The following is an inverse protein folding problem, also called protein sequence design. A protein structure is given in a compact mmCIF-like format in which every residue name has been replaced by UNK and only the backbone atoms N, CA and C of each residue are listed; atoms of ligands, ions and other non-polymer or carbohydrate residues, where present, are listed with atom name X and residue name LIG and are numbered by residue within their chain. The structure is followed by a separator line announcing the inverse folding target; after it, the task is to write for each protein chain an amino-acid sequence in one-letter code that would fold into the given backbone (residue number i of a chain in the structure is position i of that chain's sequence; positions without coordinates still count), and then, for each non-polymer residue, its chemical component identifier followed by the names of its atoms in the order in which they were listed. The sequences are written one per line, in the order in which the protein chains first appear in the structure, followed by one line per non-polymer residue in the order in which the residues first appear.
data_IF_295523552263
#
_entry.id   IF_295523552263
#
_cell.length_a   1.000
_cell.length_b   1.000
_cell.length_c   1.000
_cell.angle_alpha   90.00
_cell.angle_beta   90.00
_cell.angle_gamma   90.00
#
_symmetry.space_group_name_H-M   'P 1'
#
loop_
_entity.id
_entity.type
_entity.pdbx_description
1 polymer ?
#
# COMPACT_ATOMS: atom_id res chain seq x y z
N UNK A 1 -85.36 -1.94 -35.23
CA UNK A 1 -85.41 -2.55 -36.85
C UNK A 1 -84.14 -1.96 -37.14
N UNK A 2 -83.32 -2.88 -38.23
CA UNK A 2 -82.37 -2.36 -38.73
C UNK A 2 -81.28 -2.76 -37.74
N UNK A 3 -80.30 -4.13 -37.57
CA UNK A 3 -78.93 -4.24 -38.72
C UNK A 3 -78.01 -3.22 -38.96
N UNK A 4 -76.69 -3.32 -38.53
CA UNK A 4 -76.12 -4.09 -38.59
C UNK A 4 -74.16 -3.98 -37.85
N UNK A 5 -73.51 -4.51 -37.54
CA UNK A 5 -72.99 -6.13 -37.83
C UNK A 5 -71.89 -7.10 -36.52
N UNK A 6 -70.68 -6.71 -36.89
CA UNK A 6 -69.67 -7.65 -35.70
C UNK A 6 -68.39 -7.02 -35.72
N UNK A 7 -67.99 -6.95 -34.87
CA UNK A 7 -66.20 -6.96 -34.53
C UNK A 7 -65.90 -7.80 -33.68
N UNK A 8 -65.35 -9.22 -33.83
CA UNK A 8 -64.74 -10.00 -32.55
C UNK A 8 -63.02 -9.50 -32.84
N UNK A 9 -62.32 -9.54 -31.64
CA UNK A 9 -61.15 -9.80 -31.13
C UNK A 9 -60.72 -9.53 -29.69
N UNK A 10 -60.21 -10.75 -29.48
CA UNK A 10 -59.00 -11.21 -28.47
C UNK A 10 -59.40 -10.57 -26.89
N UNK A 11 -59.68 -11.63 -26.01
CA UNK A 11 -58.29 -11.09 -24.54
C UNK A 11 -57.13 -10.27 -24.89
N UNK A 12 -56.76 -10.23 -24.36
CA UNK A 12 -55.78 -9.28 -23.44
C UNK A 12 -55.76 -7.94 -22.70
N UNK A 13 -57.13 -6.53 -22.57
CA UNK A 13 -57.19 -5.83 -21.17
C UNK A 13 -57.13 -5.76 -20.33
N UNK A 14 -57.51 -7.44 -19.26
CA UNK A 14 -57.99 -7.07 -17.69
C UNK A 14 -57.01 -7.94 -16.90
N UNK A 15 -55.42 -7.61 -17.59
CA UNK A 15 -54.30 -7.87 -16.84
C UNK A 15 -53.13 -6.54 -16.50
N UNK A 16 -53.96 -5.55 -16.52
CA UNK A 16 -52.97 -3.97 -16.60
C UNK A 16 -53.20 -3.45 -15.11
N UNK A 17 -53.99 -3.90 -14.37
CA UNK A 17 -54.46 -2.64 -13.58
C UNK A 17 -54.07 -3.53 -11.97
N UNK A 18 -53.70 -4.89 -12.31
CA UNK A 18 -53.31 -5.96 -10.76
C UNK A 18 -51.79 -5.45 -10.30
N UNK A 19 -51.24 -5.42 -11.60
CA UNK A 19 -49.72 -5.27 -11.46
C UNK A 19 -49.16 -3.98 -10.70
N UNK A 20 -49.82 -2.62 -11.02
CA UNK A 20 -49.25 -1.54 -10.54
C UNK A 20 -49.50 -1.08 -8.64
N UNK A 21 -50.03 -2.37 -7.92
CA UNK A 21 -50.11 -2.82 -6.26
C UNK A 21 -49.24 -3.24 -5.78
N UNK A 22 -48.43 -4.04 -6.33
CA UNK A 22 -47.14 -4.95 -6.17
C UNK A 22 -45.84 -4.18 -6.19
N UNK A 23 -45.72 -3.25 -6.95
CA UNK A 23 -44.85 -2.48 -7.44
C UNK A 23 -44.47 -1.74 -5.90
N UNK A 24 -45.06 -1.56 -4.82
CA UNK A 24 -44.16 -0.56 -3.60
C UNK A 24 -43.80 -1.60 -2.56
N UNK A 25 -43.88 -3.15 -2.58
CA UNK A 25 -43.53 -3.57 -1.68
C UNK A 25 -42.28 -4.43 -1.70
N UNK A 26 -41.69 -4.41 -3.29
CA UNK A 26 -40.76 -4.75 -3.25
C UNK A 26 -39.29 -3.71 -2.89
N UNK A 27 -39.46 -2.71 -2.35
CA UNK A 27 -38.68 -1.48 -2.23
C UNK A 27 -37.90 -1.25 -0.60
N UNK A 28 -37.97 -2.99 0.21
CA UNK A 28 -36.94 -3.13 1.33
C UNK A 28 -36.06 -4.20 0.57
N UNK A 29 -36.08 -4.66 0.04
CA UNK A 29 -35.13 -5.76 -0.56
C UNK A 29 -34.33 -5.56 -1.39
N UNK A 30 -33.79 -4.05 -1.75
CA UNK A 30 -32.83 -3.86 -2.75
C UNK A 30 -31.47 -2.81 -1.93
N UNK A 31 -31.57 -2.69 -0.77
CA UNK A 31 -30.42 -2.33 -0.37
C UNK A 31 -29.58 -3.71 0.71
N UNK A 32 -29.30 -4.48 0.20
CA UNK A 32 -27.68 -4.97 -0.12
C UNK A 32 -27.19 -4.69 -0.94
N UNK A 33 -26.67 -3.42 -0.58
CA UNK A 33 -25.67 -2.80 -0.58
C UNK A 33 -24.73 -3.22 -0.27
N UNK A 34 -24.19 -4.19 0.22
CA UNK A 34 -23.29 -4.98 0.73
C UNK A 34 -21.64 -4.17 0.30
N UNK A 35 -21.37 -3.20 1.72
CA UNK A 35 -20.32 -2.35 1.49
C UNK A 35 -19.14 -3.28 1.58
N UNK A 36 -18.39 -3.64 0.15
CA UNK A 36 -17.16 -4.02 0.24
C UNK A 36 -16.30 -2.96 -0.08
N UNK A 37 -16.95 -1.62 1.04
CA UNK A 37 -15.46 -0.85 1.08
C UNK A 37 -14.20 -1.20 1.57
N UNK A 38 -13.21 -2.32 1.01
CA UNK A 38 -12.09 -2.97 0.88
C UNK A 38 -11.34 -1.54 1.21
N UNK A 39 -10.35 -1.59 2.35
CA UNK A 39 -9.31 -0.47 2.58
C UNK A 39 -8.14 -1.32 1.53
N UNK A 40 -8.07 0.09 0.85
CA UNK A 40 -7.18 0.05 -0.44
C UNK A 40 -5.90 0.36 0.30
N UNK A 41 -4.43 -0.43 0.00
CA UNK A 41 -3.43 -0.22 0.60
C UNK A 41 -2.01 -0.68 -0.15
N UNK A 42 -1.05 0.24 0.33
CA UNK A 42 0.28 -0.49 -0.69
C UNK A 42 1.06 -1.29 0.43
N UNK A 43 1.93 -1.94 -0.31
CA UNK A 43 3.21 -2.42 1.08
C UNK A 43 4.32 -2.25 -0.03
N UNK A 44 4.95 -2.24 1.03
CA UNK A 44 6.83 -1.50 0.97
C UNK A 44 7.51 -1.92 2.12
N UNK A 45 8.59 -2.01 1.27
CA UNK A 45 9.45 -3.05 1.92
C UNK A 45 10.58 -1.61 3.00
N UNK A 46 10.33 -2.09 4.16
CA UNK A 46 10.75 -0.85 5.19
C UNK A 46 12.66 -1.14 5.25
N UNK A 47 13.03 -0.32 5.91
CA UNK A 47 14.88 -0.43 6.22
C UNK A 47 15.41 -1.38 6.11
N UNK A 48 14.84 -2.68 7.20
CA UNK A 48 15.48 -3.68 7.98
C UNK A 48 14.81 -4.80 7.28
N UNK A 49 14.82 -4.62 5.89
CA UNK A 49 13.59 -5.44 4.70
C UNK A 49 12.41 -6.25 5.36
N UNK A 50 11.87 -5.94 6.83
CA UNK A 50 10.80 -6.12 6.88
C UNK A 50 9.52 -5.25 6.23
N UNK A 51 8.42 -5.94 5.51
CA UNK A 51 7.18 -5.23 5.18
C UNK A 51 6.49 -3.55 6.33
N UNK A 52 5.92 -2.57 4.92
CA UNK A 52 5.47 -1.62 5.75
C UNK A 52 4.18 -1.46 4.79
N UNK A 53 2.62 -1.53 5.12
CA UNK A 53 1.88 -1.30 4.88
C UNK A 53 1.67 0.12 4.82
N UNK A 54 1.68 0.91 3.87
CA UNK A 54 0.48 2.41 3.53
C UNK A 54 -0.80 2.33 3.05
N UNK A 55 -1.30 3.16 4.22
CA UNK A 55 -2.88 3.42 3.98
C UNK A 55 -2.75 5.03 4.43
N UNK A 56 -3.61 5.74 3.08
CA UNK A 56 -4.02 7.22 3.34
C UNK A 56 -2.54 7.98 3.61
N UNK A 57 -1.31 7.69 3.60
CA UNK A 57 -0.01 7.92 3.68
C UNK A 57 0.29 7.94 5.45
N UNK A 58 -0.55 7.25 5.88
CA UNK A 58 -0.20 6.23 7.56
C UNK A 58 0.71 4.96 7.48
N UNK A 59 2.03 4.79 7.37
CA UNK A 59 3.30 3.79 7.38
C UNK A 59 2.24 2.80 8.73
N UNK A 60 2.15 1.67 8.80
CA UNK A 60 1.68 0.35 9.79
C UNK A 60 2.74 -0.40 9.57
N UNK A 61 3.12 -1.11 11.02
CA UNK A 61 4.31 -1.82 10.81
C UNK A 61 3.56 -3.39 11.18
N UNK A 62 3.86 -4.26 11.27
CA UNK A 62 2.86 -5.50 11.57
C UNK A 62 3.65 -5.85 13.02
N UNK A 63 2.30 -6.12 14.03
CA UNK A 63 2.46 -6.23 15.47
C UNK A 63 2.48 -7.94 15.70
N UNK A 64 1.32 -8.39 15.31
CA UNK A 64 1.06 -9.82 15.85
C UNK A 64 0.26 -10.79 14.75
N UNK A 65 0.44 -11.97 14.77
CA UNK A 65 -0.37 -12.78 13.90
C UNK A 65 -1.79 -13.04 15.52
N UNK A 66 -2.63 -13.09 14.73
CA UNK A 66 -3.79 -13.62 15.79
C UNK A 66 -4.66 -14.99 15.15
N UNK A 67 -5.61 -15.62 15.90
CA UNK A 67 -6.20 -16.40 15.51
C UNK A 67 -6.98 -16.17 14.08
N UNK A 68 -7.22 -17.73 12.96
CA UNK A 68 -7.75 -17.52 11.65
C UNK A 68 -6.86 -16.69 10.90
N UNK A 69 -5.50 -16.68 11.25
CA UNK A 69 -4.26 -16.41 10.10
C UNK A 69 -4.25 -14.85 10.00
N UNK A 70 -5.37 -13.96 10.72
CA UNK A 70 -5.24 -12.62 10.77
C UNK A 70 -4.18 -11.85 11.47
N UNK A 71 -3.61 -10.85 10.31
CA UNK A 71 -2.41 -9.92 10.93
C UNK A 71 -2.53 -8.97 11.28
N UNK A 72 -2.18 -8.35 12.42
CA UNK A 72 -2.73 -7.16 13.16
C UNK A 72 -1.58 -6.48 13.06
N UNK A 73 -1.67 -4.79 11.99
CA UNK A 73 -0.64 -3.94 11.78
C UNK A 73 -1.04 -2.70 12.70
N UNK A 74 0.04 -1.67 13.51
CA UNK A 74 -0.43 -0.72 13.99
C UNK A 74 0.44 0.44 13.32
N UNK A 75 -0.02 1.50 13.93
CA UNK A 75 1.05 2.37 13.55
C UNK A 75 2.15 2.50 13.90
N UNK A 76 3.47 3.12 12.95
CA UNK A 76 4.87 3.07 12.85
C UNK A 76 5.31 4.31 13.66
N UNK A 77 4.34 5.35 13.21
CA UNK A 77 5.09 6.84 13.26
C UNK A 77 4.85 6.93 15.21
N UNK A 78 4.12 6.76 15.77
CA UNK A 78 3.92 7.12 17.45
C UNK A 78 3.65 6.30 17.78
N UNK A 79 4.32 5.53 19.05
CA UNK A 79 3.70 4.18 20.04
C UNK A 79 3.00 5.04 21.21
N UNK A 80 2.41 6.27 20.93
CA UNK A 80 1.04 6.06 21.80
C UNK A 80 -0.38 6.36 20.85
N UNK A 81 -0.02 5.93 19.56
CA UNK A 81 -1.20 6.10 18.43
C UNK A 81 -2.14 4.14 19.06
N UNK A 82 -3.54 4.66 18.81
CA UNK A 82 -3.72 3.44 18.89
C UNK A 82 -4.51 2.92 17.68
N UNK A 83 -4.35 3.85 16.68
CA UNK A 83 -4.21 3.23 15.23
C UNK A 83 -3.51 2.14 14.75
N UNK A 84 -4.96 0.89 14.29
CA UNK A 84 -4.19 -0.08 13.84
C UNK A 84 -4.91 -0.77 12.26
N UNK A 85 -4.78 -1.50 11.93
CA UNK A 85 -4.84 -2.65 10.90
C UNK A 85 -5.04 -3.99 10.97
N UNK A 86 -6.35 -4.51 10.42
CA UNK A 86 -6.10 -6.20 10.34
C UNK A 86 -6.37 -6.78 8.94
N UNK A 87 -4.99 -7.92 9.10
CA UNK A 87 -5.35 -7.74 7.38
C UNK A 87 -5.55 -9.21 7.52
N UNK A 88 -6.22 -10.53 6.34
CA UNK A 88 -6.34 -11.78 6.33
C UNK A 88 -5.55 -12.09 5.10
N UNK A 89 -5.05 -13.57 5.54
CA UNK A 89 -4.42 -14.49 4.39
C UNK A 89 -4.79 -14.03 2.91
N UNK A 90 -6.26 -13.83 2.97
CA UNK A 90 -6.42 -13.61 1.54
C UNK A 90 -5.69 -11.71 0.48
N UNK A 91 -4.88 -11.06 1.85
CA UNK A 91 -5.01 -9.45 1.45
C UNK A 91 -5.88 -8.52 1.73
N UNK A 92 -7.10 -9.02 2.32
CA UNK A 92 -8.37 -8.17 2.28
C UNK A 92 -8.05 -7.55 3.96
N UNK A 93 -8.63 -6.11 3.83
CA UNK A 93 -8.73 -5.50 5.34
C UNK A 93 -10.30 -5.84 5.51
N UNK A 94 -10.12 -6.08 6.64
CA UNK A 94 -11.07 -6.53 7.84
C UNK A 94 -12.03 -5.16 7.91
N UNK A 95 -12.84 -4.85 8.07
CA UNK A 95 -14.02 -3.99 9.02
C UNK A 95 -14.20 -3.46 10.51
N UNK A 96 -13.19 -4.69 10.72
CA UNK A 96 -12.68 -3.98 12.12
C UNK A 96 -10.88 -4.01 12.17
N UNK A 97 -11.19 -2.49 11.80
CA UNK A 97 -9.92 -1.77 11.90
C UNK A 97 -9.91 -0.42 12.37
N UNK A 98 -9.54 0.40 12.86
CA UNK A 98 -9.25 2.03 13.57
C UNK A 98 -8.00 2.56 13.18
N UNK A 99 -8.75 3.24 11.80
CA UNK A 99 -8.07 4.09 10.95
C UNK A 99 -7.88 5.60 11.20
N UNK A 100 -8.20 5.76 12.53
CA UNK A 100 -8.17 6.92 13.23
C UNK A 100 -6.96 7.39 14.00
N UNK A 101 -6.22 8.48 13.31
CA UNK A 101 -4.88 8.73 14.28
C UNK A 101 -5.10 10.27 15.24
N UNK A 102 -4.19 9.72 16.56
CA UNK A 102 -3.95 10.96 17.26
C UNK A 102 -2.69 11.84 17.38
N UNK A 103 -2.39 11.94 16.07
CA UNK A 103 -0.82 12.66 15.43
C UNK A 103 -1.23 13.25 14.27
N UNK A 104 -0.52 14.32 13.66
CA UNK A 104 -0.15 14.76 12.27
C UNK A 104 0.13 13.59 11.28
N UNK A 105 -0.48 13.18 10.03
CA UNK A 105 0.42 12.23 9.43
C UNK A 105 1.56 13.19 8.53
N UNK A 106 2.25 12.23 8.51
CA UNK A 106 3.63 12.23 7.91
C UNK A 106 3.50 13.22 6.64
N UNK A 107 4.70 13.70 6.40
CA UNK A 107 4.57 14.92 4.88
C UNK A 107 4.62 13.99 3.74
N UNK A 108 4.28 13.71 2.89
CA UNK A 108 3.98 12.86 1.56
C UNK A 108 5.53 12.63 0.83
N UNK A 109 5.62 14.16 0.57
CA UNK A 109 7.27 13.87 0.37
C UNK A 109 8.35 13.32 0.96
N UNK A 110 8.12 12.97 2.69
CA UNK A 110 9.15 12.60 3.04
C UNK A 110 8.82 11.00 3.12
N UNK A 111 7.62 10.75 2.81
CA UNK A 111 6.94 8.94 2.54
C UNK A 111 7.91 8.87 0.88
N UNK A 112 7.50 9.68 0.28
CA UNK A 112 8.15 9.05 -1.38
C UNK A 112 9.94 9.30 -1.21
N UNK A 113 10.71 9.85 -0.38
CA UNK A 113 11.90 9.93 -0.39
C UNK A 113 12.07 9.10 0.47
N UNK A 114 11.50 8.25 1.22
CA UNK A 114 11.70 7.30 2.00
C UNK A 114 11.09 6.09 0.98
N UNK A 115 10.58 6.11 0.42
CA UNK A 115 10.38 4.68 -0.82
C UNK A 115 11.62 4.72 -2.21
N UNK A 116 11.85 5.67 -2.49
CA UNK A 116 12.88 5.90 -3.23
C UNK A 116 14.42 6.00 -2.41
N UNK A 117 14.61 6.13 -1.07
CA UNK A 117 15.38 5.73 -0.60
C UNK A 117 16.04 4.33 -0.04
N UNK A 118 14.87 3.24 -0.06
CA UNK A 118 14.62 2.22 0.50
C UNK A 118 15.19 0.87 -0.52
N UNK A 119 14.53 1.73 -2.09
CA UNK A 119 14.66 0.97 -3.16
C UNK A 119 16.46 1.40 -3.29
N UNK A 120 16.61 2.33 -3.86
CA UNK A 120 18.37 2.28 -4.34
C UNK A 120 18.61 1.39 -3.18
N UNK A 121 18.74 2.27 -1.60
CA UNK A 121 19.90 1.68 -0.87
C UNK A 121 20.24 0.05 -1.32
N UNK A 122 19.11 -0.68 -1.49
CA UNK A 122 19.12 -2.58 -1.89
C UNK A 122 20.08 -2.55 -2.79
N UNK A 123 19.44 -2.06 -4.13
CA UNK A 123 20.32 -1.87 -5.53
C UNK A 123 21.77 -1.31 -5.34
N UNK A 124 21.80 -0.68 -4.15
CA UNK A 124 23.34 -0.12 -3.92
C UNK A 124 24.33 -0.57 -3.14
N UNK A 125 23.55 -1.93 -2.57
CA UNK A 125 24.45 -3.18 -2.27
C UNK A 125 24.50 -4.13 -2.86
N UNK A 126 23.17 -4.30 -3.89
CA UNK A 126 23.30 -5.16 -5.10
C UNK A 126 24.37 -5.13 -5.93
N UNK A 127 24.88 -3.81 -6.40
CA UNK A 127 25.31 -3.50 -7.20
C UNK A 127 25.84 -1.92 -6.43
N UNK A 128 27.78 -2.07 -6.16
CA UNK A 128 28.08 -1.20 -5.39
C UNK A 128 28.93 -0.58 -6.30
N UNK A 129 28.83 -0.82 -7.49
CA UNK A 129 29.62 -0.37 -8.86
C UNK A 129 29.38 0.99 -9.63
N UNK A 130 27.73 0.74 -9.55
CA UNK A 130 27.11 1.73 -10.56
C UNK A 130 27.23 3.14 -9.93
N UNK A 131 27.15 4.00 -10.41
CA UNK A 131 27.48 5.69 -9.94
C UNK A 131 25.69 5.84 -9.33
N UNK A 132 26.08 5.92 -7.69
CA UNK A 132 24.62 6.68 -7.44
C UNK A 132 23.42 7.76 -8.04
N UNK A 133 24.23 8.40 -8.87
CA UNK A 133 23.33 9.09 -9.82
C UNK A 133 22.49 8.09 -10.59
N UNK A 134 22.62 7.30 -11.53
CA UNK A 134 21.77 6.65 -12.39
C UNK A 134 21.10 5.35 -11.81
N UNK A 135 21.38 5.13 -10.77
CA UNK A 135 20.54 4.16 -9.52
C UNK A 135 19.30 5.45 -9.27
N UNK A 136 19.25 6.37 -8.93
CA UNK A 136 18.66 7.72 -9.13
C UNK A 136 17.85 7.44 -9.73
N UNK A 137 18.41 8.33 -10.98
CA UNK A 137 17.45 8.42 -12.39
C UNK A 137 16.65 7.17 -13.13
N UNK A 138 17.25 6.31 -12.56
CA UNK A 138 16.40 4.83 -13.29
C UNK A 138 15.21 4.55 -12.04
N UNK A 139 15.53 4.83 -10.89
CA UNK A 139 14.10 5.00 -9.97
C UNK A 139 13.56 5.86 -10.33
N UNK A 140 13.31 7.23 -10.54
CA UNK A 140 12.35 8.60 -10.49
C UNK A 140 12.04 8.51 -12.10
N UNK A 141 12.86 7.51 -12.83
CA UNK A 141 11.55 6.97 -14.13
C UNK A 141 10.74 6.19 -14.28
N UNK A 142 10.84 4.99 -12.75
CA UNK A 142 9.95 3.92 -12.78
C UNK A 142 8.92 4.34 -11.72
N UNK A 143 8.91 5.29 -10.86
CA UNK A 143 8.40 6.32 -9.69
C UNK A 143 7.46 6.82 -10.44
N UNK A 144 7.91 7.56 -11.41
CA UNK A 144 7.20 8.65 -12.01
C UNK A 144 7.42 10.20 -11.18
N UNK A 145 6.27 11.07 -11.96
CA UNK A 145 7.04 12.48 -11.17
C UNK A 145 6.85 12.44 -9.80
N UNK A 146 7.68 12.88 -8.97
CA UNK A 146 7.90 12.98 -7.69
C UNK A 146 8.57 13.91 -7.35
N UNK A 147 7.77 15.04 -6.23
CA UNK A 147 7.69 16.07 -5.98
C UNK A 147 9.43 16.33 -4.33
N UNK A 148 10.10 16.01 -5.10
CA UNK A 148 11.51 16.04 -4.57
C UNK A 148 12.31 17.26 -4.67
N UNK A 149 12.68 17.71 -3.45
CA UNK A 149 13.73 18.89 -3.48
C UNK A 149 14.95 18.52 -3.84
N UNK A 150 15.91 19.32 -4.00
CA UNK A 150 17.75 19.26 -4.23
C UNK A 150 17.88 19.03 -2.70
N UNK A 151 17.69 19.22 -1.79
CA UNK A 151 17.52 18.93 -0.41
C UNK A 151 17.70 17.37 -0.34
N UNK A 152 16.52 16.70 -0.59
CA UNK A 152 16.19 15.56 -0.93
C UNK A 152 16.77 14.62 -1.63
N UNK A 153 17.39 15.02 -3.22
CA UNK A 153 18.35 14.20 -3.78
C UNK A 153 20.12 13.98 -2.82
N UNK A 154 20.18 15.33 -2.71
CA UNK A 154 21.29 15.00 -1.82
C UNK A 154 21.22 13.56 -0.97
N UNK A 155 20.11 14.31 0.63
CA UNK A 155 20.33 13.14 1.57
C UNK A 155 20.23 11.63 0.92
N UNK A 156 19.26 11.79 -0.22
CA UNK A 156 19.42 10.22 -0.96
C UNK A 156 20.93 9.44 -1.29
N UNK A 157 21.40 10.68 -1.55
CA UNK A 157 23.02 10.04 -2.20
C UNK A 157 23.98 9.66 -0.89
N UNK A 158 23.54 10.94 -0.11
CA UNK A 158 24.48 10.47 1.17
C UNK A 158 24.31 8.95 1.91
N UNK A 159 22.98 8.93 2.14
CA UNK A 159 22.45 7.87 2.21
C UNK A 159 23.08 6.16 2.11
N UNK A 160 22.97 6.07 0.07
CA UNK A 160 23.59 5.24 -0.48
C UNK A 160 25.22 4.91 -0.13
N UNK A 161 25.77 6.14 -0.06
CA UNK A 161 27.15 6.34 0.25
C UNK A 161 27.18 5.85 1.55
N UNK A 162 26.40 5.90 2.59
CA UNK A 162 26.74 4.98 4.21
C UNK A 162 26.19 3.67 3.66
N UNK A 163 25.33 3.65 3.24
CA UNK A 163 25.15 1.99 2.93
C UNK A 163 25.67 0.97 2.52
N UNK A 164 26.73 1.72 1.06
CA UNK A 164 28.10 0.85 0.77
C UNK A 164 29.09 0.86 1.91
N UNK A 165 29.14 2.04 2.31
CA UNK A 165 30.51 1.60 3.31
C UNK A 165 29.74 0.72 4.85
N UNK A 166 28.73 0.50 4.82
CA UNK A 166 29.02 -0.07 5.80
C UNK A 166 28.25 -1.89 5.55
N UNK A 167 28.68 -2.28 4.00
CA UNK A 167 28.71 -3.59 3.59
C UNK A 167 29.94 -4.06 3.17
N UNK A 168 30.95 -2.84 2.99
CA UNK A 168 32.37 -2.94 2.80
C UNK A 168 33.13 -3.64 4.02
N UNK A 169 34.22 -4.27 3.99
CA UNK A 169 35.00 -4.66 4.76
C UNK A 169 35.69 -3.39 6.24
N UNK A 170 35.76 -3.19 7.35
CA UNK A 170 36.53 -1.89 8.17
C UNK A 170 38.02 -1.83 7.54
N UNK A 171 38.07 -0.68 7.20
CA UNK A 171 39.78 -0.71 6.74
C UNK A 171 40.78 -0.83 8.70
N UNK A 172 41.83 -1.79 7.97
CA UNK A 172 42.63 -2.44 8.86
C UNK A 172 43.33 -1.21 9.73
N UNK A 173 43.64 -1.05 11.00
CA UNK A 173 44.07 0.05 11.64
C UNK A 173 45.26 -0.19 12.35
N UNK A 174 45.58 -1.19 12.37
CA UNK A 174 47.23 -1.74 12.71
C UNK A 174 48.15 -2.46 11.00
N UNK A 175 49.48 -2.66 11.08
CA UNK A 175 49.87 -3.17 10.53
C UNK A 175 49.92 -4.99 10.38
N UNK A 176 49.12 -5.44 11.58
CA UNK A 176 48.90 -6.90 11.64
C UNK A 176 47.47 -7.11 11.28
N UNK A 177 46.95 -6.19 10.96
CA UNK A 177 45.28 -6.52 10.58
C UNK A 177 45.54 -6.28 8.71
N UNK A 178 46.24 -5.33 9.06
CA UNK A 178 46.60 -5.47 7.25
C UNK A 178 47.31 -6.44 6.39
N UNK A 179 47.92 -7.21 7.21
CA UNK A 179 48.74 -8.43 6.73
C UNK A 179 47.65 -10.19 6.79
N UNK A 180 47.16 -9.69 7.90
CA UNK A 180 46.28 -11.00 8.22
C UNK A 180 44.88 -11.16 6.81
N UNK A 181 44.12 -9.47 6.91
CA UNK A 181 43.52 -9.21 5.21
C UNK A 181 44.06 -9.74 4.20
N UNK A 182 45.45 -9.73 3.98
CA UNK A 182 45.95 -9.98 2.87
C UNK A 182 46.26 -11.72 2.36
N UNK A 183 46.72 -12.15 4.15
CA UNK A 183 46.34 -13.62 3.91
C UNK A 183 44.75 -13.96 3.17
N UNK A 184 43.64 -13.50 3.82
CA UNK A 184 43.00 -13.63 3.47
C UNK A 184 41.85 -13.80 2.51
N UNK A 185 43.15 -13.25 1.48
CA UNK A 185 42.28 -13.12 -0.31
C UNK A 185 43.61 -14.10 -1.05
N UNK A 186 44.15 -14.96 -0.55
CA UNK A 186 45.15 -15.94 -1.19
C UNK A 186 44.83 -16.78 -1.37
#
# INVERSE_FOLDING_TARGET
MKRRQLFVRNSRECIVIILSLFFTFLFVRSFIYFSMAGIAYETVVGEKGKPIIIVEGAKFRRQKQLANNVVRWTCSTHKTCKCFLKIDENGTCLSDCLLIHNHKKDNIQKLDRQKISNSIKRKAVDDPSVRPSKLLQTELQKSGSLNLTIQDVTLIRKNVGYTRLAHLPKLPKTFSEFHNALNDMT
#
